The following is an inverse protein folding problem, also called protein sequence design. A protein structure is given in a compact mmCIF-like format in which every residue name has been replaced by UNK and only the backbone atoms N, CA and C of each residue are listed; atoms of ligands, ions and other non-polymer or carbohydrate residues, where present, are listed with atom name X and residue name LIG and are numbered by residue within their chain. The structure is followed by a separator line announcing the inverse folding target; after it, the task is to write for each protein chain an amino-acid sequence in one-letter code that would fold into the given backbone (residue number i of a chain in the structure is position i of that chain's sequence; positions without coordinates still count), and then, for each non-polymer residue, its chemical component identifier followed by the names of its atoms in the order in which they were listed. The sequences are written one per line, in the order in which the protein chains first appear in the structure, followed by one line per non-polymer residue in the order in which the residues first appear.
data_IF_872784042910
#
_entry.id   IF_872784042910
#
_cell.length_a   1.000
_cell.length_b   1.000
_cell.length_c   1.000
_cell.angle_alpha   90.00
_cell.angle_beta   90.00
_cell.angle_gamma   90.00
#
_symmetry.space_group_name_H-M   'P 1'
#
loop_
_entity.id
_entity.type
_entity.pdbx_description
1 polymer ?
#
# COMPACT_ATOMS: atom_id res chain seq x y z
N UNK A 1 -7.16 -5.01 7.49
CA UNK A 1 -5.42 -4.60 6.93
C UNK A 1 -4.56 -3.95 8.09
N UNK A 2 -3.28 -3.92 8.69
CA UNK A 2 -2.58 -2.85 9.08
C UNK A 2 -1.33 -2.85 8.33
N UNK A 3 -1.12 -1.70 8.23
CA UNK A 3 0.98 -1.72 7.56
C UNK A 3 1.54 -0.37 8.42
N UNK A 4 2.65 -0.40 8.16
CA UNK A 4 3.56 0.46 8.52
C UNK A 4 4.37 1.82 7.84
N UNK A 5 4.98 2.31 8.20
CA UNK A 5 5.92 3.01 6.90
C UNK A 5 7.11 2.47 6.78
N UNK A 6 7.13 2.41 5.38
CA UNK A 6 7.96 1.31 4.38
C UNK A 6 7.27 0.62 4.05
N UNK A 7 6.30 -0.21 4.45
CA UNK A 7 5.50 -1.64 3.76
C UNK A 7 4.68 -0.80 2.48
N UNK A 8 4.98 -2.26 1.47
CA UNK A 8 4.07 -2.09 0.03
C UNK A 8 2.84 -2.43 -0.14
N UNK A 9 1.98 -1.64 -0.52
CA UNK A 9 0.76 -2.03 -0.36
C UNK A 9 0.38 -2.67 -2.34
N UNK A 10 0.12 -3.62 -2.07
CA UNK A 10 -0.04 -4.44 -3.74
C UNK A 10 -1.77 -4.52 -3.94
N UNK A 11 -2.35 -3.30 -4.71
CA UNK A 11 -3.70 -3.51 -5.21
C UNK A 11 -3.73 -4.50 -6.27
N UNK A 12 -4.43 -5.75 -5.84
CA UNK A 12 -4.50 -6.66 -7.37
C UNK A 12 -5.98 -6.23 -7.94
N UNK A 13 -5.64 -5.88 -9.57
CA UNK A 13 -6.54 -5.60 -10.27
C UNK A 13 -7.46 -7.15 -10.51
N UNK A 14 -8.74 -6.43 -10.76
CA UNK A 14 -10.09 -7.80 -10.57
C UNK A 14 -10.37 -8.05 -11.93
N UNK A 15 -9.54 -7.02 -12.62
CA UNK A 15 -9.74 -8.00 -14.40
C UNK A 15 -8.01 -8.39 -15.00
N UNK A 16 -8.38 -9.80 -15.61
CA UNK A 16 -7.06 -9.76 -16.57
C UNK A 16 -6.18 -9.23 -17.58
N UNK A 17 -5.05 -9.02 -16.96
CA UNK A 17 -4.74 -7.53 -17.88
C UNK A 17 -4.25 -6.46 -17.20
N UNK A 18 -4.74 -6.32 -16.14
CA UNK A 18 -4.79 -4.98 -15.64
C UNK A 18 -3.59 -5.00 -14.25
N UNK A 19 -2.17 -4.50 -14.31
CA UNK A 19 -0.59 -4.42 -14.02
C UNK A 19 -1.18 -4.24 -12.47
N UNK A 20 -1.01 -5.40 -11.49
CA UNK A 20 -1.45 -5.35 -9.99
C UNK A 20 -0.26 -3.14 -9.90
N UNK A 21 -1.14 -2.43 -8.85
CA UNK A 21 -0.84 -1.38 -8.73
C UNK A 21 -0.07 -1.51 -7.07
N UNK A 22 1.51 -1.30 -7.16
CA UNK A 22 2.32 -1.44 -6.01
C UNK A 22 2.33 -0.03 -5.57
N UNK A 23 2.28 0.31 -4.19
CA UNK A 23 2.42 1.96 -3.83
C UNK A 23 2.92 1.52 -1.75
N UNK A 24 3.98 2.10 -2.09
CA UNK A 24 4.96 2.06 -0.38
C UNK A 24 3.89 3.40 0.71
N UNK A 25 3.64 2.41 1.58
CA UNK A 25 3.31 3.48 2.61
C UNK A 25 4.27 4.51 3.24
N UNK A 26 4.04 5.78 2.62
CA UNK A 26 4.92 6.63 3.50
C UNK A 26 4.47 7.89 5.01
N UNK A 27 3.38 7.64 4.83
CA UNK A 27 2.58 7.73 6.60
C UNK A 27 1.49 6.93 6.86
N UNK A 28 0.96 6.78 8.11
CA UNK A 28 0.05 6.18 8.28
C UNK A 28 -1.08 6.74 9.32
N UNK A 29 -2.42 7.16 8.48
CA UNK A 29 -2.81 7.98 8.87
C UNK A 29 -4.23 7.84 9.90
N UNK A 30 -4.24 6.53 9.98
CA UNK A 30 -5.37 5.59 10.30
C UNK A 30 -5.18 5.39 12.21
N UNK A 31 -6.01 5.26 12.77
CA UNK A 31 -5.96 4.30 13.81
C UNK A 31 -4.93 3.20 13.71
N UNK A 32 -4.49 2.80 14.80
CA UNK A 32 -3.97 1.85 15.46
C UNK A 32 -3.47 0.73 13.99
N UNK A 33 -2.61 1.87 13.30
CA UNK A 33 -2.00 1.08 12.11
C UNK A 33 -2.80 0.64 11.47
N UNK A 34 -4.12 1.14 10.96
CA UNK A 34 -5.29 1.23 10.09
C UNK A 34 -5.21 2.09 9.01
N UNK A 35 -6.02 2.03 7.71
CA UNK A 35 -6.17 2.88 7.04
C UNK A 35 -7.02 4.15 7.39
N UNK A 36 -6.98 5.57 6.65
CA UNK A 36 -6.25 5.66 5.67
C UNK A 36 -4.54 6.06 5.81
N UNK A 37 -4.08 5.46 4.29
CA UNK A 37 -2.51 5.35 4.39
C UNK A 37 -2.33 6.60 3.06
N UNK A 38 -1.44 7.42 3.15
CA UNK A 38 -0.50 8.21 2.32
C UNK A 38 0.57 7.32 1.80
N UNK A 39 0.17 6.49 0.71
CA UNK A 39 1.56 6.22 0.00
C UNK A 39 1.97 6.70 -1.34
N UNK A 40 3.24 6.17 -2.03
CA UNK A 40 3.99 6.33 -2.89
C UNK A 40 3.64 5.56 -4.56
N UNK A 41 3.42 5.85 -5.63
CA UNK A 41 3.58 4.94 -6.17
C UNK A 41 4.66 5.17 -6.42
N UNK A 42 4.92 3.85 -7.80
CA UNK A 42 6.98 3.75 -8.35
C UNK A 42 6.66 5.05 -9.63
N UNK A 43 5.81 5.69 -9.96
CA UNK A 43 5.38 7.20 -10.84
C UNK A 43 5.95 8.43 -10.25
N UNK A 44 6.79 7.90 -8.48
CA UNK A 44 6.57 9.07 -8.05
C UNK A 44 5.23 9.87 -7.49
N UNK A 45 3.92 9.55 -7.71
CA UNK A 45 2.85 10.09 -7.37
C UNK A 45 2.84 9.75 -5.94
N UNK A 46 1.57 10.62 -5.17
CA UNK A 46 1.31 10.73 -4.00
C UNK A 46 0.39 11.02 -3.38
N UNK A 47 -0.57 9.81 -3.06
CA UNK A 47 -1.61 10.30 -2.52
C UNK A 47 -2.11 9.60 -1.47
N UNK A 48 -3.28 9.75 -1.26
CA UNK A 48 -3.69 9.45 0.37
C UNK A 48 -4.85 8.20 -0.24
N UNK A 49 -4.86 6.99 0.64
CA UNK A 49 -5.98 5.81 0.09
C UNK A 49 -5.63 5.21 1.29
N UNK A 50 -7.43 4.96 0.73
CA UNK A 50 -8.02 3.49 1.95
C UNK A 50 -8.21 2.39 0.93
N UNK A 51 -7.57 1.27 1.19
CA UNK A 51 -7.50 0.60 0.37
C UNK A 51 -8.33 -1.00 0.63
N UNK A 52 -9.23 -1.94 -0.06
CA UNK A 52 -9.81 -2.33 -0.50
C UNK A 52 -9.69 -3.88 0.25
N UNK A 53 -10.56 -4.74 0.36
CA UNK A 53 -10.23 -6.30 0.79
C UNK A 53 -9.28 -7.09 -0.46
N UNK A 54 -9.32 -6.76 -1.72
CA UNK A 54 -8.47 -7.20 -2.32
C UNK A 54 -6.73 -6.24 -2.66
N UNK A 55 -6.36 -5.70 -1.43
CA UNK A 55 -5.21 -5.45 -1.29
C UNK A 55 -4.24 -6.05 -0.03
N UNK A 56 -3.08 -5.98 -0.34
CA UNK A 56 -1.88 -7.15 0.31
C UNK A 56 -0.80 -6.32 0.67
N UNK A 57 -0.48 -6.47 1.96
CA UNK A 57 0.48 -5.33 2.58
C UNK A 57 1.71 -6.58 2.70
N UNK A 58 2.99 -6.14 2.10
CA UNK A 58 4.03 -6.79 1.92
C UNK A 58 4.82 -5.88 2.90
N UNK A 59 5.46 -6.68 3.93
CA UNK A 59 6.23 -6.15 4.60
C UNK A 59 7.55 -6.46 4.06
N UNK A 60 8.59 -4.62 3.84
CA UNK A 60 9.42 -5.41 3.77
C UNK A 60 10.59 -5.81 4.39
N UNK A 61 11.22 -6.44 4.31
CA UNK A 61 12.04 -7.36 5.23
C UNK A 61 13.06 -6.12 5.46
N UNK A 62 13.56 -6.19 6.74
CA UNK A 62 15.04 -5.23 6.86
C UNK A 62 15.90 -6.03 6.36
N UNK A 63 16.37 -5.78 5.28
CA UNK A 63 17.88 -6.36 4.71
C UNK A 63 18.43 -7.32 5.78
N UNK A 64 18.43 -9.01 6.07
CA UNK A 64 19.39 -9.45 6.97
C UNK A 64 20.72 -9.42 6.40
#
# INVERSE_FOLDING_TARGET
MRATVGDELVVHGRIVGQHDRIAQVVEVLGANGGPPYRVRFEDGHETVMSPGPDTVVRHQDPAS
#
